data_IF_985691921850
#
_entry.id   IF_985691921850
#
_cell.length_a   1.000
_cell.length_b   1.000
_cell.length_c   1.000
_cell.angle_alpha   90.00
_cell.angle_beta   90.00
_cell.angle_gamma   90.00
#
_symmetry.space_group_name_H-M   'P 1'
#
loop_
_entity.id
_entity.type
_entity.pdbx_description
1 polymer ?
#
# COMPACT_ATOMS: atom_id res chain seq x y z
N UNK A 1 14.48 -5.03 -5.02
CA UNK A 1 12.70 -4.99 -4.97
C UNK A 1 12.23 -3.98 -5.85
N UNK A 2 11.40 -3.93 -6.71
CA UNK A 2 10.91 -2.38 -7.30
C UNK A 2 9.70 -1.77 -6.61
N UNK A 3 9.41 -1.33 -6.89
CA UNK A 3 8.50 -0.07 -6.32
C UNK A 3 7.53 -0.82 -6.02
N UNK A 4 6.79 -1.41 -6.40
CA UNK A 4 5.09 -2.10 -6.69
C UNK A 4 5.19 -3.20 -5.01
N UNK A 5 6.17 -3.52 -5.30
CA UNK A 5 6.55 -4.22 -4.35
C UNK A 5 6.70 -4.10 -2.65
N UNK A 6 7.44 -2.72 -2.77
CA UNK A 6 7.71 -1.84 -1.38
C UNK A 6 5.96 -1.41 -1.26
N UNK A 7 5.73 -0.98 -1.63
CA UNK A 7 4.10 -0.62 -1.36
C UNK A 7 3.02 -1.66 -0.93
N UNK A 8 3.39 -2.83 -1.93
CA UNK A 8 2.61 -4.01 -1.19
C UNK A 8 2.95 -4.61 0.38
N UNK A 9 4.15 -4.03 0.15
CA UNK A 9 4.57 -5.07 2.13
C UNK A 9 4.47 -3.78 3.03
N UNK A 10 4.40 -2.85 2.31
CA UNK A 10 3.98 -1.74 3.57
C UNK A 10 2.69 -1.39 3.51
N UNK A 11 1.53 -1.94 2.74
CA UNK A 11 0.28 -1.96 3.10
C UNK A 11 0.18 -3.15 3.72
N UNK A 12 0.83 -4.64 4.25
CA UNK A 12 0.23 -5.52 4.77
C UNK A 12 0.89 -5.14 6.18
N UNK A 13 2.17 -4.50 6.10
CA UNK A 13 2.67 -4.07 7.43
C UNK A 13 1.78 -3.35 8.41
N UNK A 14 1.33 -1.95 7.45
CA UNK A 14 0.31 -1.45 8.22
C UNK A 14 -0.65 -2.18 9.07
N UNK A 15 -1.41 -3.45 7.66
CA UNK A 15 -2.61 -4.41 8.77
C UNK A 15 -1.97 -4.96 9.67
N UNK A 16 -0.84 -5.34 9.34
CA UNK A 16 -0.19 -5.79 10.73
C UNK A 16 0.11 -5.23 12.06
N UNK A 17 0.19 -4.30 11.92
CA UNK A 17 0.92 -3.03 13.07
C UNK A 17 -0.56 -2.61 13.78
N UNK A 18 -1.71 -2.63 13.02
CA UNK A 18 -2.90 -2.02 13.63
C UNK A 18 -4.10 -3.75 13.68
N UNK A 19 -3.65 -4.50 13.57
CA UNK A 19 -4.20 -5.94 14.03
C UNK A 19 -5.95 -5.81 13.05
N UNK A 20 -5.85 -5.41 11.96
CA UNK A 20 -6.99 -5.57 10.77
C UNK A 20 -6.37 -6.04 9.65
N UNK A 21 -7.84 -6.82 8.86
CA UNK A 21 -7.57 -7.53 7.81
C UNK A 21 -7.73 -6.57 6.68
N UNK A 22 -7.14 -7.16 5.31
CA UNK A 22 -6.98 -6.55 4.23
C UNK A 22 -8.51 -6.06 3.84
N UNK A 23 -9.32 -7.36 3.82
CA UNK A 23 -11.30 -6.48 3.45
C UNK A 23 -11.31 -5.22 4.75
N UNK A 24 -10.89 -5.13 5.53
CA UNK A 24 -11.14 -3.72 6.57
C UNK A 24 -10.61 -2.76 6.69
N UNK A 25 -9.22 -3.18 5.82
CA UNK A 25 -8.82 -1.75 5.34
C UNK A 25 -9.31 -1.30 3.75
N UNK A 26 -9.88 -2.51 2.86
CA UNK A 26 -10.52 -1.93 1.93
C UNK A 26 -11.62 -0.72 2.11
N UNK A 27 -12.41 -1.38 3.27
CA UNK A 27 -13.63 -0.72 3.56
C UNK A 27 -13.27 0.65 4.17
N UNK A 28 -11.98 0.60 5.48
CA UNK A 28 -11.42 1.89 6.00
C UNK A 28 -11.37 2.94 4.13
N UNK A 29 -10.52 2.38 3.29
CA UNK A 29 -10.35 2.90 2.42
C UNK A 29 -11.11 3.36 1.30
N UNK A 30 -12.34 3.21 1.45
CA UNK A 30 -13.66 3.54 0.64
C UNK A 30 -13.11 2.44 -0.92
N UNK A 31 -11.83 1.57 -1.13
CA UNK A 31 -11.79 0.67 -2.28
C UNK A 31 -12.66 -0.78 -2.19
N UNK A 32 -13.43 -1.28 -2.71
CA UNK A 32 -13.45 -2.68 -2.81
C UNK A 32 -12.33 -3.59 -3.13
N UNK A 33 -12.81 -4.59 -2.32
CA UNK A 33 -12.18 -5.59 -1.56
C UNK A 33 -11.17 -6.56 -2.55
N UNK A 34 -12.21 -6.38 -3.99
CA UNK A 34 -11.00 -6.76 -5.02
C UNK A 34 -10.05 -5.95 -5.69
N UNK A 35 -9.90 -5.01 -5.35
CA UNK A 35 -9.57 -3.77 -5.68
C UNK A 35 -7.96 -3.62 -4.88
N UNK A 36 -8.04 -3.54 -3.38
CA UNK A 36 -6.97 -3.49 -2.73
C UNK A 36 -6.50 -5.66 -2.90
N UNK A 37 -6.75 -6.22 -2.81
CA UNK A 37 -6.59 -8.24 -3.02
C UNK A 37 -5.22 -7.84 -4.41
N UNK A 38 -6.13 -6.80 -5.35
CA UNK A 38 -5.24 -6.81 -7.07
C UNK A 38 -4.09 -6.05 -6.79
N UNK A 39 -3.61 -5.21 -5.69
CA UNK A 39 -2.60 -4.50 -5.48
C UNK A 39 -1.66 -5.51 -4.97
N UNK A 40 -2.60 -6.28 -3.63
CA UNK A 40 -1.44 -7.16 -2.63
C UNK A 40 -1.08 -8.54 -3.34
N UNK A 41 -2.03 -8.79 -4.48
CA UNK A 41 -1.49 -10.41 -5.35
C UNK A 41 -1.20 -9.90 -6.43
N UNK A 42 -0.65 -8.68 -6.68
CA UNK A 42 0.46 -8.51 -8.07
C UNK A 42 -0.45 -8.44 -9.25
N UNK A 43 -1.93 -8.16 -9.22
CA UNK A 43 -2.57 -8.59 -10.81
C UNK A 43 -2.59 -7.09 -10.63
N UNK A 44 -2.81 -5.90 -9.74
CA UNK A 44 -2.06 -4.63 -10.36
C UNK A 44 -0.50 -4.34 -10.39
N UNK A 45 -0.38 -4.09 -11.56
CA UNK A 45 1.10 -3.42 -11.56
C UNK A 45 1.47 -1.88 -11.11
N UNK A 46 0.46 -1.39 -10.65
CA UNK A 46 0.92 0.16 -10.23
C UNK A 46 -0.54 0.62 -9.59
N UNK A 47 -0.36 0.40 -8.22
CA UNK A 47 -1.01 1.45 -7.54
C UNK A 47 -1.18 2.56 -8.04
N UNK A 48 -2.12 3.57 -8.48
CA UNK A 48 -2.09 5.20 -8.56
C UNK A 48 -1.83 5.57 -6.77
N UNK A 49 -0.99 6.63 -6.86
CA UNK A 49 -0.68 7.52 -5.84
C UNK A 49 -1.99 8.01 -5.36
N UNK A 50 -3.34 8.01 -6.33
CA UNK A 50 -4.35 8.22 -5.51
C UNK A 50 -5.05 7.56 -4.65
N UNK A 51 -4.71 5.95 -5.44
CA UNK A 51 -5.36 4.59 -4.57
C UNK A 51 -4.34 4.81 -3.18
N UNK A 52 -3.27 4.95 -3.03
CA UNK A 52 -2.25 5.01 -2.05
C UNK A 52 -3.02 5.96 -0.90
N UNK A 53 -2.70 7.37 -1.62
CA UNK A 53 -3.41 8.39 -0.70
C UNK A 53 -4.92 7.63 0.13
N UNK A 54 -5.93 7.13 -0.74
CA UNK A 54 -6.97 6.81 -0.07
C UNK A 54 -7.29 5.19 1.15
N UNK A 55 -5.92 4.61 0.55
CA UNK A 55 -5.42 3.86 1.78
C UNK A 55 -5.08 4.49 2.97
N UNK A 56 -3.91 5.71 2.46
CA UNK A 56 -3.72 6.51 3.82
C UNK A 56 -4.38 7.02 4.79
N UNK A 57 -5.49 7.55 3.93
CA UNK A 57 -7.01 8.22 4.66
C UNK A 57 -7.78 7.06 5.18
N UNK A 58 -7.60 6.23 4.92
CA UNK A 58 -8.42 4.88 5.86
C UNK A 58 -7.88 4.85 7.14
N UNK A 59 -6.33 5.04 6.79
CA UNK A 59 -5.42 4.85 8.10
C UNK A 59 -5.54 6.11 8.87
N UNK A 60 -5.68 6.79 8.83
CA UNK A 60 -5.68 8.08 8.93
C UNK A 60 -4.24 8.50 9.57
N UNK A 61 -3.37 8.27 8.40
CA UNK A 61 -1.56 8.93 8.23
C UNK A 61 -1.71 9.48 6.61
N UNK A 62 -0.40 10.21 6.85
CA UNK A 62 0.06 11.07 5.93
C UNK A 62 0.40 9.90 4.91
N UNK A 63 0.50 10.79 3.72
CA UNK A 63 1.61 10.04 2.65
C UNK A 63 2.44 9.77 3.43
N UNK A 64 3.56 10.68 3.52
CA UNK A 64 4.58 10.73 4.07
C UNK A 64 5.02 9.91 5.13
N UNK A 65 4.41 9.22 5.79
CA UNK A 65 4.36 8.62 7.26
C UNK A 65 4.14 7.19 5.97
N UNK A 66 3.09 6.57 5.44
CA UNK A 66 3.19 5.73 4.56
C UNK A 66 4.80 5.44 4.04
N UNK A 67 5.12 6.79 3.19
CA UNK A 67 6.40 6.28 2.34
C UNK A 67 7.96 6.43 3.75
N UNK A 68 7.41 6.56 4.81
CA UNK A 68 8.67 6.46 5.55
C UNK A 68 9.12 4.83 6.47
N UNK A 69 9.13 4.43 5.43
CA UNK A 69 9.62 2.72 5.80
C UNK A 69 11.04 2.49 5.43
N UNK A 70 11.47 1.23 5.61
CA UNK A 70 12.95 0.75 5.40
C UNK A 70 12.88 0.43 3.90
N UNK A 71 11.63 -0.11 3.35
CA UNK A 71 11.27 -0.86 1.82
C UNK A 71 11.30 0.48 1.18
N UNK A 72 11.31 1.73 1.42
CA UNK A 72 11.53 2.82 0.58
C UNK A 72 13.00 3.21 0.43
N UNK A 73 13.58 3.02 1.08
CA UNK A 73 15.22 3.38 1.38
C UNK A 73 15.81 2.91 0.52
N UNK A 74 16.16 1.78 0.09
CA UNK A 74 16.75 0.85 -1.15
C UNK A 74 16.33 0.24 -2.26
N UNK A 75 15.72 1.13 -2.69
CA UNK A 75 14.77 0.29 -4.15
C UNK A 75 15.97 0.73 -4.48
N UNK A 76 15.59 -0.15 -5.76
CA UNK A 76 16.52 -0.19 -7.76
C UNK A 76 15.86 0.73 -8.32
N UNK A 77 16.69 1.58 -9.20
CA UNK A 77 16.59 2.21 -10.11
C UNK A 77 15.46 1.57 -11.35
N UNK A 78 14.80 2.53 -11.67
CA UNK A 78 13.47 1.53 -12.56
C UNK A 78 13.47 2.20 -14.40
N UNK A 79 14.96 3.24 -14.32
CA UNK A 79 15.22 3.47 -15.38
C UNK A 79 16.45 2.77 -15.72
N UNK A 80 15.93 1.99 -17.20
CA UNK A 80 17.23 1.40 -17.62
C UNK A 80 17.76 2.38 -19.08
#
# INVERSE_FOLDING_TARGET
MDTVEAVRVRILQLCEERDISINRLANLSALAPSSLKSIIYGKSKNPTIITIKMICDGLNITLSEFFTSPEFNNLEQEIK
#
